data_IF_821330866732
#
_entry.id   IF_821330866732
#
_cell.length_a   1.000
_cell.length_b   1.000
_cell.length_c   1.000
_cell.angle_alpha   90.00
_cell.angle_beta   90.00
_cell.angle_gamma   90.00
#
_symmetry.space_group_name_H-M   'P 1'
#
loop_
_entity.id
_entity.type
_entity.pdbx_description
1 polymer ?
#
# COMPACT_ATOMS: atom_id res chain seq x y z
N UNK A 1 16.34 -46.16 -50.20
CA UNK A 1 16.40 -44.91 -50.21
C UNK A 1 17.60 -44.75 -49.63
N UNK A 2 18.43 -44.27 -50.09
CA UNK A 2 20.17 -43.80 -50.22
C UNK A 2 19.59 -42.40 -49.77
N UNK A 3 20.46 -42.07 -48.60
CA UNK A 3 21.02 -40.87 -48.10
C UNK A 3 21.66 -39.98 -49.19
N UNK A 4 21.41 -39.32 -49.82
CA UNK A 4 22.22 -38.13 -50.86
C UNK A 4 23.02 -36.74 -49.57
N UNK A 5 24.39 -36.72 -49.28
CA UNK A 5 24.65 -35.85 -48.42
C UNK A 5 24.20 -34.08 -49.42
N UNK A 6 23.75 -33.53 -48.74
CA UNK A 6 23.61 -31.87 -49.55
C UNK A 6 25.20 -31.28 -49.73
N UNK A 7 25.40 -31.39 -50.88
CA UNK A 7 26.91 -31.04 -51.58
C UNK A 7 27.15 -29.70 -51.23
N UNK A 8 27.37 -29.21 -50.37
CA UNK A 8 27.62 -27.51 -50.02
C UNK A 8 28.70 -27.59 -50.47
N UNK A 9 29.42 -27.57 -51.55
CA UNK A 9 30.50 -28.06 -52.33
C UNK A 9 30.94 -26.69 -53.45
N UNK A 10 29.28 -26.71 -53.83
CA UNK A 10 29.21 -25.38 -55.35
C UNK A 10 29.32 -24.24 -54.82
N UNK A 11 29.55 -23.97 -53.55
CA UNK A 11 29.37 -22.33 -53.20
C UNK A 11 30.74 -21.31 -53.15
N UNK A 12 31.78 -21.52 -53.11
CA UNK A 12 32.93 -20.93 -53.31
C UNK A 12 33.53 -20.10 -53.98
N UNK A 13 33.16 -20.43 -55.45
CA UNK A 13 33.09 -19.85 -56.95
C UNK A 13 32.64 -18.27 -56.92
N UNK A 14 31.47 -18.32 -56.68
CA UNK A 14 30.14 -16.98 -57.28
C UNK A 14 30.67 -16.04 -55.82
N UNK A 15 30.58 -16.38 -54.43
CA UNK A 15 31.23 -15.33 -53.61
C UNK A 15 32.54 -14.64 -53.73
N UNK A 16 33.67 -15.31 -54.25
CA UNK A 16 35.03 -15.21 -54.67
C UNK A 16 34.99 -13.67 -55.40
N UNK A 17 34.13 -14.07 -56.48
CA UNK A 17 34.16 -12.94 -57.91
C UNK A 17 33.26 -11.74 -57.46
N UNK A 18 32.06 -11.60 -56.37
CA UNK A 18 31.19 -10.44 -56.18
C UNK A 18 31.24 -9.83 -54.72
N UNK A 19 32.38 -10.46 -54.29
CA UNK A 19 32.33 -9.93 -52.28
C UNK A 19 32.03 -8.64 -52.35
N UNK A 20 32.18 -7.72 -53.38
CA UNK A 20 32.59 -6.78 -53.01
C UNK A 20 30.85 -5.75 -52.93
N UNK A 21 29.84 -6.61 -53.38
CA UNK A 21 28.22 -5.97 -53.24
C UNK A 21 28.02 -6.70 -51.75
N UNK A 22 28.22 -7.93 -51.01
CA UNK A 22 27.74 -8.18 -49.90
C UNK A 22 28.24 -6.84 -48.95
N UNK A 23 29.63 -6.68 -49.37
CA UNK A 23 30.74 -5.96 -48.36
C UNK A 23 30.06 -4.42 -48.32
N UNK A 24 29.48 -3.30 -49.38
CA UNK A 24 29.14 -2.59 -50.07
C UNK A 24 27.65 -2.69 -48.84
N UNK A 25 26.85 -3.72 -49.32
CA UNK A 25 25.53 -3.25 -48.78
C UNK A 25 25.55 -3.70 -47.37
N UNK A 26 26.35 -4.28 -46.29
CA UNK A 26 26.88 -4.28 -45.10
C UNK A 26 27.48 -3.11 -44.39
N UNK A 27 28.05 -2.23 -44.99
CA UNK A 27 29.15 -1.09 -45.24
C UNK A 27 27.94 0.23 -45.24
N UNK A 28 26.83 0.02 -45.82
CA UNK A 28 25.72 0.68 -45.86
C UNK A 28 24.66 -0.01 -45.06
N UNK A 29 24.25 -0.76 -44.46
CA UNK A 29 23.59 -1.19 -43.54
C UNK A 29 23.84 -0.80 -41.90
N UNK A 30 25.44 -0.68 -41.49
CA UNK A 30 26.20 -0.38 -40.79
C UNK A 30 26.26 1.40 -40.67
N UNK A 31 26.18 1.88 -41.96
CA UNK A 31 25.98 3.40 -42.04
C UNK A 31 24.39 4.29 -41.84
N UNK A 32 23.49 3.24 -42.11
CA UNK A 32 21.94 3.33 -41.61
C UNK A 32 21.91 3.06 -40.62
N UNK A 33 22.35 1.98 -39.94
CA UNK A 33 22.47 1.75 -38.14
C UNK A 33 22.67 2.40 -37.47
N UNK A 34 24.10 3.34 -37.48
CA UNK A 34 25.10 4.74 -37.21
C UNK A 34 24.13 5.98 -37.33
N UNK A 35 23.39 6.44 -38.10
CA UNK A 35 22.72 7.21 -39.00
C UNK A 35 21.10 7.74 -38.04
N UNK A 36 20.56 6.26 -37.97
CA UNK A 36 19.06 6.20 -37.14
C UNK A 36 19.38 6.14 -36.23
N UNK A 37 20.53 5.15 -34.99
CA UNK A 37 20.55 5.46 -33.84
C UNK A 37 20.37 6.27 -33.42
N UNK A 38 20.68 7.85 -33.31
CA UNK A 38 20.30 9.01 -32.40
C UNK A 38 19.13 9.24 -32.72
N UNK A 39 18.60 9.10 -34.00
CA UNK A 39 16.75 9.60 -34.05
C UNK A 39 16.01 8.18 -33.45
N UNK A 40 15.98 6.59 -33.30
CA UNK A 40 15.19 6.30 -33.16
C UNK A 40 15.59 6.07 -31.66
N UNK A 41 16.79 6.14 -30.62
CA UNK A 41 16.32 6.62 -29.29
C UNK A 41 16.00 7.92 -28.85
N UNK A 42 15.19 8.15 -28.13
CA UNK A 42 15.36 9.83 -27.56
C UNK A 42 15.82 9.63 -26.19
N UNK A 43 16.71 10.93 -25.78
CA UNK A 43 17.50 10.91 -24.70
C UNK A 43 16.27 10.39 -23.50
N UNK A 44 16.49 9.46 -22.53
CA UNK A 44 15.62 9.32 -21.71
C UNK A 44 16.69 9.66 -20.33
N UNK A 45 15.54 10.05 -19.53
CA UNK A 45 16.53 10.47 -17.88
C UNK A 45 16.09 9.85 -16.83
N UNK A 46 16.54 9.60 -16.02
CA UNK A 46 16.08 8.65 -14.90
C UNK A 46 16.21 9.32 -13.15
N UNK A 47 15.42 9.92 -13.01
CA UNK A 47 15.21 10.15 -11.73
C UNK A 47 15.10 9.36 -10.73
N UNK A 48 16.18 10.12 -8.95
CA UNK A 48 15.52 8.64 -8.18
C UNK A 48 15.78 9.93 -7.26
N UNK A 49 14.39 9.66 -6.38
CA UNK A 49 14.11 9.65 -4.42
C UNK A 49 14.41 8.75 -3.81
N UNK A 50 14.93 8.93 -2.45
CA UNK A 50 14.64 7.85 -1.48
C UNK A 50 14.24 8.34 -0.61
N UNK A 51 12.93 7.39 0.14
CA UNK A 51 12.38 7.88 1.26
C UNK A 51 12.32 7.01 2.32
N UNK A 52 13.00 7.29 3.60
CA UNK A 52 12.33 6.57 4.49
C UNK A 52 11.32 6.32 5.22
N UNK A 53 10.64 5.29 5.29
CA UNK A 53 9.30 4.94 5.96
C UNK A 53 9.50 4.25 7.27
N UNK A 54 8.61 5.07 8.19
CA UNK A 54 8.37 5.13 9.23
C UNK A 54 7.09 3.93 9.54
N UNK A 55 7.10 3.10 11.03
CA UNK A 55 5.90 2.10 11.03
C UNK A 55 5.53 3.42 11.71
N UNK A 56 3.90 3.26 11.29
CA UNK A 56 2.89 4.07 12.35
C UNK A 56 2.80 3.15 13.34
N UNK A 57 3.21 3.48 14.45
CA UNK A 57 2.85 2.48 15.69
C UNK A 57 1.25 3.28 16.36
N UNK A 58 0.40 3.08 16.60
CA UNK A 58 -1.24 3.35 17.17
C UNK A 58 -0.91 2.61 18.69
N UNK A 59 0.12 2.20 18.91
CA UNK A 59 0.55 1.58 20.13
C UNK A 59 1.64 1.69 21.05
N UNK A 60 1.62 3.17 22.02
CA UNK A 60 2.62 3.34 22.88
C UNK A 60 3.72 2.25 23.71
N UNK A 61 2.92 1.08 24.19
CA UNK A 61 3.34 -0.13 24.85
C UNK A 61 3.76 -1.20 23.81
N UNK A 62 3.57 -1.25 22.20
CA UNK A 62 4.20 -1.91 21.67
C UNK A 62 5.20 -1.53 20.69
N UNK A 63 5.65 0.05 20.99
CA UNK A 63 6.98 0.30 20.33
C UNK A 63 7.88 -0.46 20.32
N UNK A 64 8.71 -1.24 21.71
CA UNK A 64 9.40 -1.69 22.25
C UNK A 64 9.62 -3.42 22.02
N UNK A 65 8.60 -4.18 21.07
CA UNK A 65 8.63 -5.75 21.42
C UNK A 65 8.22 -6.23 20.07
N UNK A 66 7.93 -5.83 19.14
CA UNK A 66 8.48 -6.19 17.68
C UNK A 66 7.80 -5.38 16.65
N UNK A 67 9.29 -5.28 15.78
CA UNK A 67 9.51 -4.11 14.50
C UNK A 67 7.92 -4.74 13.87
N UNK A 68 7.18 -3.95 13.85
CA UNK A 68 5.67 -3.84 12.87
C UNK A 68 6.50 -3.76 11.32
N UNK A 69 6.56 -5.16 10.94
CA UNK A 69 7.09 -5.25 9.37
C UNK A 69 6.46 -4.27 8.47
N UNK A 70 6.92 -3.33 7.56
CA UNK A 70 6.11 -2.80 6.55
C UNK A 70 6.35 -3.62 5.72
N UNK A 71 5.13 -4.42 5.08
CA UNK A 71 4.65 -5.28 3.82
C UNK A 71 5.53 -4.79 2.32
N UNK A 72 6.42 -4.39 2.19
CA UNK A 72 7.09 -4.23 1.19
C UNK A 72 6.45 -4.21 -0.46
N UNK A 73 5.40 -4.83 -0.85
CA UNK A 73 4.76 -5.24 -1.79
C UNK A 73 3.46 -4.13 -1.38
N UNK A 74 3.48 -3.98 -0.48
CA UNK A 74 2.17 -3.09 -0.03
C UNK A 74 2.42 -1.95 0.00
N UNK A 75 3.15 -1.42 0.15
CA UNK A 75 4.48 -0.14 0.17
C UNK A 75 4.71 0.45 -1.35
N UNK A 76 4.80 -0.41 -2.16
CA UNK A 76 5.55 -0.38 -3.34
C UNK A 76 4.36 -0.20 -4.13
N UNK A 77 2.73 -0.85 -3.99
CA UNK A 77 1.78 -0.61 -4.79
C UNK A 77 0.88 0.53 -4.12
N UNK A 78 1.23 1.11 -2.70
CA UNK A 78 0.72 1.99 -2.67
C UNK A 78 1.26 2.80 -3.07
N UNK A 79 2.46 3.29 -3.18
CA UNK A 79 3.53 4.37 -3.67
C UNK A 79 3.22 4.80 -4.94
N UNK A 80 3.61 3.17 -6.01
CA UNK A 80 3.16 3.35 -7.36
C UNK A 80 1.06 3.39 -7.51
N UNK A 81 -0.02 4.04 -6.62
CA UNK A 81 -0.96 3.71 -6.81
C UNK A 81 -1.82 5.21 -7.61
N UNK A 82 -2.83 5.23 -8.30
CA UNK A 82 -3.56 6.59 -8.89
C UNK A 82 -3.36 7.63 -8.13
N UNK A 83 -3.98 7.11 -6.91
CA UNK A 83 -4.44 8.21 -5.86
C UNK A 83 -2.67 9.45 -5.18
N UNK A 84 -1.78 8.54 -5.06
CA UNK A 84 -0.42 9.16 -5.18
C UNK A 84 0.15 10.23 -5.84
N UNK A 85 -0.23 9.53 -7.54
CA UNK A 85 0.26 10.10 -8.39
C UNK A 85 -0.20 11.36 -9.00
N UNK A 86 -2.19 11.24 -8.48
CA UNK A 86 -2.43 12.37 -8.95
C UNK A 86 -2.86 13.29 -7.70
N UNK A 87 -1.92 13.54 -6.55
CA UNK A 87 -1.65 14.62 -5.60
C UNK A 87 -0.45 14.76 -5.60
N UNK A 88 0.46 13.99 -6.59
CA UNK A 88 1.81 14.44 -7.18
C UNK A 88 1.42 15.10 -8.38
N UNK A 89 0.97 15.27 -9.06
CA UNK A 89 0.88 15.62 -10.23
C UNK A 89 -0.29 17.23 -9.82
N UNK A 90 -0.86 16.89 -8.99
CA UNK A 90 -2.12 18.24 -8.68
C UNK A 90 -0.69 19.15 -7.92
N UNK A 91 -0.15 18.86 -6.78
CA UNK A 91 0.93 19.69 -6.69
C UNK A 91 2.04 20.36 -7.47
N UNK A 92 2.18 19.28 -8.21
CA UNK A 92 3.63 20.30 -9.40
C UNK A 92 2.66 21.12 -10.13
N UNK A 93 1.30 20.64 -10.66
CA UNK A 93 0.32 21.29 -11.37
C UNK A 93 0.12 23.37 -11.03
N UNK A 94 0.13 23.05 -9.43
CA UNK A 94 0.18 24.21 -8.37
C UNK A 94 1.05 25.28 -8.71
N UNK A 95 2.63 24.57 -9.60
CA UNK A 95 3.59 25.40 -10.01
C UNK A 95 3.90 25.36 -10.86
N UNK A 96 2.90 25.49 -12.11
CA UNK A 96 3.11 25.35 -13.28
C UNK A 96 2.26 24.49 -14.57
N UNK A 97 1.91 24.69 -15.68
CA UNK A 97 1.64 24.33 -16.83
C UNK A 97 2.22 22.38 -16.97
N UNK A 98 1.19 21.55 -16.65
CA UNK A 98 1.56 19.94 -16.68
C UNK A 98 1.07 19.89 -17.82
N UNK A 99 2.03 19.10 -19.25
CA UNK A 99 1.57 18.33 -20.14
C UNK A 99 1.53 16.87 -19.35
N UNK A 100 1.56 16.83 -18.72
CA UNK A 100 1.50 14.79 -17.94
C UNK A 100 0.06 14.57 -17.87
N UNK A 101 -0.26 13.03 -17.92
CA UNK A 101 -1.20 12.46 -17.61
C UNK A 101 -0.49 11.72 -16.26
N UNK A 102 -1.88 11.02 -15.22
CA UNK A 102 -1.58 10.37 -14.69
C UNK A 102 -1.20 8.50 -14.88
N UNK A 103 -1.50 8.11 -16.21
CA UNK A 103 -1.29 7.25 -17.05
C UNK A 103 0.13 7.20 -17.58
N UNK A 104 0.27 8.25 -18.04
CA UNK A 104 1.53 8.60 -18.55
C UNK A 104 2.56 8.37 -17.21
N UNK A 105 2.23 8.82 -15.97
CA UNK A 105 3.30 8.76 -15.16
C UNK A 105 3.62 7.48 -14.88
N UNK A 106 2.41 6.86 -14.53
CA UNK A 106 2.66 5.21 -13.65
C UNK A 106 3.08 4.39 -14.51
N UNK A 107 3.09 4.57 -16.39
CA UNK A 107 3.63 3.74 -17.06
C UNK A 107 5.03 3.61 -17.23
N UNK A 108 5.74 5.05 -16.48
CA UNK A 108 7.42 5.19 -17.01
C UNK A 108 7.77 5.49 -14.74
N UNK A 109 7.02 4.93 -14.14
CA UNK A 109 7.24 5.30 -12.81
C UNK A 109 7.60 3.74 -12.46
N UNK A 110 8.65 3.29 -11.41
CA UNK A 110 9.12 2.36 -10.76
C UNK A 110 9.22 2.72 -9.35
N UNK A 111 8.54 1.74 -8.61
CA UNK A 111 8.86 2.17 -7.12
C UNK A 111 9.51 0.76 -6.64
N UNK A 112 10.35 0.77 -5.74
CA UNK A 112 10.56 -0.65 -5.47
C UNK A 112 11.46 -0.11 -3.66
N UNK A 113 10.79 -1.15 -2.73
CA UNK A 113 11.45 -1.00 -1.32
C UNK A 113 12.87 -2.13 -1.18
N UNK A 114 13.83 -1.32 -0.92
CA UNK A 114 15.03 -2.33 -0.96
C UNK A 114 15.10 -3.03 0.33
N UNK A 115 15.49 -4.37 0.32
CA UNK A 115 14.93 -5.53 0.86
C UNK A 115 15.92 -4.99 2.40
N UNK A 116 15.30 -5.81 3.48
CA UNK A 116 15.80 -5.69 4.98
C UNK A 116 15.80 -4.17 5.52
N UNK A 117 15.45 -3.38 4.79
CA UNK A 117 15.24 -1.77 4.97
C UNK A 117 14.03 -1.16 4.83
N UNK A 118 14.09 -0.04 5.64
CA UNK A 118 13.15 0.85 5.43
C UNK A 118 13.16 1.96 4.33
N UNK A 119 13.73 1.41 3.08
CA UNK A 119 13.89 2.71 2.37
C UNK A 119 12.93 2.31 1.50
N UNK A 120 12.02 2.89 0.74
CA UNK A 120 11.45 3.25 -0.77
C UNK A 120 12.13 4.11 -1.78
N UNK A 121 12.36 3.27 -2.60
CA UNK A 121 13.25 4.30 -4.21
C UNK A 121 11.98 4.54 -4.96
N UNK A 122 11.73 5.44 -5.32
CA UNK A 122 11.09 6.11 -5.98
C UNK A 122 11.51 6.94 -7.33
N UNK A 123 11.68 5.92 -8.93
CA UNK A 123 12.45 5.82 -10.02
C UNK A 123 11.43 6.51 -10.62
N UNK A 124 11.71 7.56 -11.83
CA UNK A 124 10.81 8.02 -13.06
C UNK A 124 11.42 8.52 -14.29
N UNK A 125 11.11 8.20 -15.27
CA UNK A 125 11.84 8.05 -16.69
C UNK A 125 11.19 9.36 -17.06
N UNK A 126 11.48 9.93 -18.03
CA UNK A 126 11.13 11.00 -18.65
C UNK A 126 12.46 11.78 -19.51
N UNK A 127 12.13 12.42 -20.71
CA UNK A 127 13.11 13.29 -21.77
C UNK A 127 13.42 14.57 -21.02
N UNK A 128 12.63 15.04 -20.42
CA UNK A 128 12.98 16.55 -19.70
C UNK A 128 13.52 15.46 -18.35
N UNK A 129 14.97 16.42 -18.14
CA UNK A 129 15.82 15.97 -17.22
C UNK A 129 15.11 16.78 -15.67
N UNK A 130 14.84 18.20 -15.85
CA UNK A 130 14.03 18.93 -14.74
C UNK A 130 12.83 18.22 -14.51
N UNK A 131 12.00 17.92 -14.61
CA UNK A 131 10.38 17.08 -15.15
C UNK A 131 10.94 15.66 -14.12
N UNK A 132 11.41 14.83 -14.56
CA UNK A 132 12.06 13.65 -14.23
C UNK A 132 12.64 13.67 -13.11
N UNK A 133 13.20 14.61 -12.45
CA UNK A 133 13.63 15.23 -10.77
C UNK A 133 12.08 15.41 -9.93
N UNK A 134 11.31 16.60 -10.35
CA UNK A 134 10.55 17.34 -10.23
C UNK A 134 9.17 15.85 -9.96
N UNK A 135 8.79 15.13 -10.68
CA UNK A 135 7.86 13.96 -10.63
C UNK A 135 8.26 13.01 -9.45
N UNK A 136 9.44 12.26 -9.56
CA UNK A 136 10.01 11.65 -8.42
C UNK A 136 9.84 12.17 -6.98
N UNK A 137 10.25 13.76 -6.72
CA UNK A 137 9.80 13.85 -5.60
C UNK A 137 8.56 14.48 -4.98
N UNK A 138 8.06 14.60 -5.92
CA UNK A 138 6.37 14.96 -5.77
C UNK A 138 5.45 13.60 -5.75
N UNK A 139 5.98 12.53 -6.08
CA UNK A 139 5.53 11.29 -5.93
C UNK A 139 6.21 10.87 -4.66
N UNK A 140 7.21 11.21 -4.12
CA UNK A 140 7.62 10.68 -2.89
C UNK A 140 7.05 11.25 -1.93
N UNK A 141 6.83 12.38 -1.76
CA UNK A 141 5.90 13.60 -1.05
C UNK A 141 4.34 13.13 -1.19
N UNK A 142 3.96 13.28 -2.23
CA UNK A 142 2.48 12.62 -1.91
C UNK A 142 2.30 11.49 -1.67
N UNK A 143 3.38 10.23 -1.87
CA UNK A 143 2.92 9.55 -1.01
C UNK A 143 3.45 9.31 0.49
N UNK A 144 4.13 10.18 1.29
CA UNK A 144 4.09 10.02 2.72
C UNK A 144 3.02 10.73 3.02
N UNK A 145 2.36 11.65 2.50
CA UNK A 145 1.14 12.87 2.63
C UNK A 145 0.04 11.12 2.50
N UNK A 146 -0.55 10.74 1.99
CA UNK A 146 -0.83 10.07 1.79
C UNK A 146 -0.65 8.83 3.47
N UNK A 147 0.26 8.31 3.30
CA UNK A 147 0.48 7.32 4.49
C UNK A 147 0.27 8.15 5.65
N UNK A 148 0.34 9.63 5.93
CA UNK A 148 0.24 10.44 6.87
C UNK A 148 -1.56 10.13 7.18
N UNK A 149 -2.34 11.01 5.80
CA UNK A 149 -3.72 10.63 6.19
C UNK A 149 -4.23 9.44 6.38
N UNK A 150 -4.08 8.40 5.73
CA UNK A 150 -3.99 7.26 6.22
C UNK A 150 -4.54 6.55 7.32
N UNK A 151 -2.97 6.97 8.08
CA UNK A 151 -2.74 6.90 9.65
C UNK A 151 -4.15 7.93 10.50
N UNK A 152 -4.19 8.96 9.82
CA UNK A 152 -5.23 9.48 10.75
C UNK A 152 -6.56 9.38 10.81
N UNK A 153 -7.04 8.64 9.38
CA UNK A 153 -8.32 8.06 9.34
C UNK A 153 -8.09 7.08 10.34
N UNK A 154 -7.52 6.38 10.21
CA UNK A 154 -7.57 4.84 11.11
C UNK A 154 -7.89 4.95 12.83
N UNK A 155 -6.50 6.22 13.14
CA UNK A 155 -6.70 6.21 14.60
C UNK A 155 -8.52 7.20 14.54
N UNK A 156 -8.52 8.00 13.55
CA UNK A 156 -10.16 8.63 14.02
C UNK A 156 -11.04 7.64 14.27
N UNK A 157 -11.02 6.61 13.16
CA UNK A 157 -11.79 5.61 13.12
C UNK A 157 -11.95 5.11 14.53
N UNK A 158 -11.06 4.32 15.04
CA UNK A 158 -10.42 3.69 16.53
C UNK A 158 -10.72 4.57 17.67
N UNK A 159 -10.73 5.81 17.26
CA UNK A 159 -11.36 6.88 18.67
C UNK A 159 -13.00 6.67 18.14
N UNK A 160 -13.84 7.14 17.10
CA UNK A 160 -14.86 6.69 17.11
C UNK A 160 -15.26 5.75 17.64
N UNK A 161 -14.86 4.42 17.71
CA UNK A 161 -15.28 3.21 17.92
C UNK A 161 -15.03 3.21 19.75
N UNK A 162 -13.93 3.65 20.00
CA UNK A 162 -13.96 3.76 21.50
C UNK A 162 -14.71 4.91 22.26
N UNK A 163 -15.07 5.79 21.68
CA UNK A 163 -15.98 6.61 21.99
C UNK A 163 -17.45 6.33 22.48
N UNK A 164 -17.47 5.43 21.12
CA UNK A 164 -19.08 4.73 21.50
C UNK A 164 -19.15 3.96 21.91
N UNK A 165 -17.87 2.76 22.72
CA UNK A 165 -17.91 1.76 23.74
C UNK A 165 -18.08 2.97 24.87
N UNK A 166 -17.41 3.69 25.31
CA UNK A 166 -17.33 4.89 26.83
C UNK A 166 -19.27 5.62 26.71
N UNK A 167 -19.82 5.73 25.68
CA UNK A 167 -20.85 6.12 25.69
C UNK A 167 -22.30 4.97 25.78
N UNK A 168 -21.52 4.04 25.52
CA UNK A 168 -22.58 2.62 26.33
C UNK A 168 -22.21 2.22 27.70
N UNK A 169 -21.20 2.35 28.02
CA UNK A 169 -21.02 1.87 28.68
C UNK A 169 -21.24 2.86 29.92
N UNK A 170 -21.22 3.99 29.85
CA UNK A 170 -21.58 5.31 30.57
C UNK A 170 -23.23 5.11 30.71
N UNK A 171 -23.87 4.24 29.75
CA UNK A 171 -25.48 4.68 29.93
C UNK A 171 -25.74 3.26 31.05
N UNK A 172 -24.90 1.96 30.61
CA UNK A 172 -25.01 1.35 31.65
C UNK A 172 -24.79 1.29 33.33
N UNK A 173 -23.53 2.50 33.12
CA UNK A 173 -23.67 2.60 34.75
C UNK A 173 -24.60 3.76 35.52
N UNK A 174 -25.36 4.73 34.27
CA UNK A 174 -26.19 5.62 34.77
C UNK A 174 -27.12 4.14 35.07
N UNK A 175 -27.73 3.49 34.12
CA UNK A 175 -28.88 2.25 34.75
C UNK A 175 -28.30 1.98 36.18
N UNK A 176 -27.45 1.22 36.19
CA UNK A 176 -26.88 0.67 37.38
C UNK A 176 -26.94 1.57 38.99
N UNK A 177 -26.11 2.60 38.91
CA UNK A 177 -26.74 3.98 39.50
C UNK A 177 -28.14 4.21 39.97
N UNK A 178 -28.73 4.19 38.98
CA UNK A 178 -30.57 4.87 39.05
C UNK A 178 -31.29 3.39 39.75
N UNK A 179 -30.89 2.08 39.70
CA UNK A 179 -31.49 0.92 40.58
C UNK A 179 -30.96 0.60 41.88
N UNK A 180 -29.45 1.16 42.01
CA UNK A 180 -29.21 1.50 43.25
C UNK A 180 -29.85 2.64 44.32
N UNK A 181 -29.93 3.50 43.54
CA UNK A 181 -30.67 5.10 44.39
C UNK A 181 -31.83 4.65 44.12
N UNK A 182 -33.29 3.88 43.51
CA UNK A 182 -33.97 3.13 44.04
C UNK A 182 -34.30 2.01 44.63
N UNK A 183 -33.66 1.48 44.94
CA UNK A 183 -33.68 0.59 45.97
C UNK A 183 -33.22 1.07 47.68
N UNK A 184 -32.15 2.34 47.74
CA UNK A 184 -31.65 3.03 48.93
C UNK A 184 -32.63 3.43 49.11
N UNK A 185 -33.56 4.41 48.23
CA UNK A 185 -34.81 5.24 48.99
C UNK A 185 -35.90 3.95 49.37
N UNK A 186 -36.33 3.17 48.91
CA UNK A 186 -37.09 2.04 49.30
C UNK A 186 -36.97 1.74 50.26
N UNK A 187 -35.81 1.47 50.97
CA UNK A 187 -34.99 0.95 52.27
C UNK A 187 -35.17 2.12 52.77
N UNK A 188 -34.94 3.33 52.74
CA UNK A 188 -34.98 4.33 53.80
C UNK A 188 -36.73 5.02 54.19
N UNK A 189 -37.07 4.36 53.31
CA UNK A 189 -38.95 4.87 53.45
C UNK A 189 -39.41 3.87 54.22
N UNK A 190 -38.78 2.43 54.16
CA UNK A 190 -39.33 1.18 55.17
C UNK A 190 -39.17 1.65 56.21
N UNK A 191 -37.77 1.69 56.67
CA UNK A 191 -37.37 2.33 57.74
C UNK A 191 -38.22 3.30 58.47
N UNK A 192 -38.50 4.39 57.99
CA UNK A 192 -39.61 5.63 58.56
C UNK A 192 -40.69 5.23 59.01
N UNK A 193 -41.29 4.36 58.14
CA UNK A 193 -42.66 4.03 58.29
C UNK A 193 -42.77 2.91 59.18
N UNK A 194 -41.52 1.92 59.67
CA UNK A 194 -41.12 1.30 61.00
C UNK A 194 -41.00 1.95 61.96
N UNK A 195 -40.06 3.06 61.86
CA UNK A 195 -39.69 3.40 63.08
C UNK A 195 -40.74 4.55 63.50
N UNK A 196 -41.62 4.94 62.79
CA UNK A 196 -42.99 5.72 63.18
C UNK A 196 -43.81 4.46 63.59
N UNK A 197 -44.43 3.20 63.22
CA UNK A 197 -44.98 2.49 63.69
C UNK A 197 -44.42 1.84 65.09
N UNK A 198 -43.36 2.06 64.84
CA UNK A 198 -42.82 1.17 67.01
C UNK A 198 -43.04 2.68 67.79
N UNK A 199 -42.89 4.25 67.21
CA UNK A 199 -43.27 5.28 68.34
C UNK A 199 -45.10 4.50 68.64
N UNK A 200 -45.59 4.57 67.34
CA UNK A 200 -46.69 5.03 67.76
C UNK A 200 -47.80 3.29 68.55
N UNK A 201 -47.01 2.26 68.49
CA UNK A 201 -47.04 1.17 69.15
C UNK A 201 -46.51 1.57 70.76
N UNK A 202 -45.40 1.86 70.75
CA UNK A 202 -45.19 2.44 72.32
C UNK A 202 -45.51 3.34 72.84
N UNK A 203 -46.24 4.63 72.58
CA UNK A 203 -47.39 5.67 72.78
C UNK A 203 -48.61 4.81 73.21
N UNK A 204 -48.87 3.46 72.52
CA UNK A 204 -50.56 3.05 72.73
C UNK A 204 -50.35 2.18 74.12
N UNK A 205 -48.63 1.46 74.08
CA UNK A 205 -48.66 1.14 75.16
C UNK A 205 -48.47 1.43 76.33
N UNK A 206 -48.07 2.70 76.54
CA UNK A 206 -48.18 3.54 77.41
C UNK A 206 -49.33 4.09 78.04
N UNK A 207 -50.19 4.48 77.09
CA UNK A 207 -51.42 5.27 77.45
C UNK A 207 -52.22 3.92 78.06
N UNK A 208 -52.16 2.94 77.50
CA UNK A 208 -52.94 1.44 77.94
C UNK A 208 -52.33 1.15 79.43
N UNK A 209 -50.98 1.63 79.89
CA UNK A 209 -50.70 1.63 81.01
C UNK A 209 -51.44 2.69 82.43
N UNK A 210 -51.37 3.88 81.91
CA UNK A 210 -51.94 5.05 82.56
C UNK A 210 -53.59 5.15 82.87
N UNK A 211 -54.20 4.10 82.10
CA UNK A 211 -56.14 4.69 82.75
C UNK A 211 -56.10 5.21 81.61
N UNK A 212 -55.46 5.96 80.56
CA UNK A 212 -56.43 7.12 80.10
C UNK A 212 -56.62 6.61 78.46
N UNK A 213 -57.78 5.53 78.10
CA UNK A 213 -58.52 5.38 77.25
C UNK A 213 -58.98 5.96 76.39
N UNK A 214 -58.08 7.31 76.19
CA UNK A 214 -58.31 8.58 75.00
C UNK A 214 -57.84 7.39 73.62
N UNK A 215 -58.25 6.72 73.13
CA UNK A 215 -58.23 5.82 71.41
C UNK A 215 -57.64 7.05 70.73
N UNK A 216 -57.02 7.28 69.74
CA UNK A 216 -56.10 7.97 69.13
C UNK A 216 -57.68 8.35 67.91
N UNK A 217 -58.44 9.35 67.38
CA UNK A 217 -59.47 9.85 66.23
C UNK A 217 -59.14 8.96 65.31
N UNK A 218 -59.20 7.57 64.89
CA UNK A 218 -58.55 6.45 63.75
C UNK A 218 -58.31 5.18 64.14
N UNK A 219 -57.64 4.65 63.54
CA UNK A 219 -56.68 3.85 63.21
C UNK A 219 -55.42 3.75 62.42
N UNK A 220 -54.88 4.76 63.57
CA UNK A 220 -53.35 5.44 62.60
C UNK A 220 -52.11 4.14 62.27
N UNK A 221 -52.30 3.26 63.77
CA UNK A 221 -51.37 1.78 63.40
C UNK A 221 -51.94 1.01 62.11
N UNK A 222 -53.05 0.94 61.94
CA UNK A 222 -53.74 -0.29 60.62
C UNK A 222 -53.36 0.64 59.48
N UNK A 223 -53.28 2.01 59.78
CA UNK A 223 -53.22 2.85 58.16
C UNK A 223 -51.67 3.06 58.28
N UNK A 224 -50.26 2.94 58.68
CA UNK A 224 -49.58 3.18 58.90
C UNK A 224 -48.88 1.24 57.95
N UNK A 225 -49.60 0.90 59.22
CA UNK A 225 -49.57 -1.34 58.25
C UNK A 225 -49.91 -0.82 57.06
N UNK A 226 -51.22 -0.32 55.95
CA UNK A 226 -51.76 -0.60 55.07
C UNK A 226 -50.56 0.21 54.13
N UNK A 227 -50.16 1.17 54.35
CA UNK A 227 -49.01 1.78 53.87
C UNK A 227 -47.52 1.18 53.92
N UNK A 228 -47.38 0.19 54.94
CA UNK A 228 -45.99 -0.74 54.66
C UNK A 228 -46.12 -2.02 53.74
N UNK A 229 -47.48 -2.28 54.09
CA UNK A 229 -48.00 -3.58 53.32
C UNK A 229 -47.92 -3.09 51.82
N UNK A 230 -48.36 -1.92 51.76
CA UNK A 230 -48.43 -1.56 50.20
C UNK A 230 -47.14 -0.90 49.26
N UNK A 231 -46.49 -0.98 50.08
CA UNK A 231 -44.82 -1.17 49.64
C UNK A 231 -44.39 -2.07 48.72
N UNK A 232 -43.82 -1.49 47.55
CA UNK A 232 -42.74 -3.15 47.10
C UNK A 232 -42.28 -3.81 47.63
N UNK A 233 -42.18 -5.19 47.18
CA UNK A 233 -41.05 -5.96 48.30
C UNK A 233 -39.88 -5.67 48.28
N UNK A 234 -38.79 -5.45 49.12
CA UNK A 234 -37.65 -5.11 49.01
C UNK A 234 -36.91 -5.96 48.45
N UNK A 235 -35.89 -5.15 47.43
CA UNK A 235 -35.10 -5.58 46.31
C UNK A 235 -34.21 -6.61 46.83
N UNK A 236 -34.29 -7.49 45.69
CA UNK A 236 -33.30 -8.70 46.05
C UNK A 236 -32.14 -8.54 46.56
N UNK A 237 -31.49 -8.91 47.50
CA UNK A 237 -30.01 -8.66 48.56
C UNK A 237 -28.96 -8.57 47.24
N UNK A 238 -28.82 -9.69 46.38
CA UNK A 238 -28.24 -10.35 45.22
C UNK A 238 -28.29 -9.34 44.63
N UNK A 239 -29.06 -8.32 43.85
CA UNK A 239 -29.41 -7.51 43.00
C UNK A 239 -28.54 -5.88 42.86
N UNK A 240 -29.10 -5.98 44.84
CA UNK A 240 -28.39 -4.86 44.55
C UNK A 240 -26.85 -4.98 44.91
N UNK A 241 -26.13 -6.11 45.36
CA UNK A 241 -24.79 -6.43 45.39
C UNK A 241 -23.80 -6.42 44.26
N UNK A 242 -24.52 -6.92 43.11
CA UNK A 242 -24.69 -6.94 41.80
C UNK A 242 -24.47 -5.74 41.08
N UNK A 243 -25.31 -4.80 41.02
CA UNK A 243 -25.40 -3.18 40.90
C UNK A 243 -24.57 -2.42 41.24
N UNK A 244 -23.76 -3.00 42.64
CA UNK A 244 -22.53 -2.44 42.90
C UNK A 244 -21.28 -2.71 42.65
N UNK A 245 -21.40 -3.92 42.88
CA UNK A 245 -20.26 -3.90 41.86
C UNK A 245 -19.96 -3.73 40.14
N UNK A 246 -21.11 -3.83 39.58
CA UNK A 246 -21.17 -3.54 37.86
C UNK A 246 -20.82 -1.99 37.76
N UNK A 247 -21.32 -0.97 39.30
CA UNK A 247 -21.21 0.34 39.07
C UNK A 247 -19.30 0.42 39.10
N UNK A 248 -18.44 -0.12 39.84
CA UNK A 248 -16.84 0.17 40.13
C UNK A 248 -16.19 -0.34 38.93
N UNK A 249 -16.96 -1.94 38.65
CA UNK A 249 -15.91 -2.44 37.36
C UNK A 249 -15.85 -1.35 36.08
N UNK A 250 -17.96 -1.13 35.79
CA UNK A 250 -18.11 0.13 35.14
C UNK A 250 -17.01 0.90 34.86
N UNK A 251 -17.27 2.25 36.01
CA UNK A 251 -16.28 3.09 36.29
C UNK A 251 -15.14 2.73 35.83
N UNK A 252 -14.22 1.92 36.18
CA UNK A 252 -12.98 1.39 35.86
C UNK A 252 -12.53 1.14 34.51
N UNK A 253 -13.55 0.46 33.97
CA UNK A 253 -13.23 0.15 32.50
C UNK A 253 -13.45 1.52 31.66
N UNK A 254 -14.31 2.82 31.62
CA UNK A 254 -14.45 3.62 31.52
C UNK A 254 -13.46 4.41 31.90
N UNK A 255 -12.73 4.26 32.73
CA UNK A 255 -11.40 5.19 33.06
C UNK A 255 -9.87 4.79 31.87
N UNK A 256 -10.28 3.29 31.81
CA UNK A 256 -8.98 2.92 31.17
C UNK A 256 -9.64 3.34 29.79
N UNK A 257 -10.59 3.26 28.85
CA UNK A 257 -10.98 3.66 27.82
C UNK A 257 -10.32 4.97 27.10
N UNK A 258 -11.30 5.85 28.62
CA UNK A 258 -10.54 7.27 28.01
C UNK A 258 -9.14 7.21 28.07
N UNK A 259 -8.69 6.63 28.88
CA UNK A 259 -6.95 6.60 29.03
C UNK A 259 -6.28 6.40 27.31
N UNK A 260 -6.85 5.54 26.54
CA UNK A 260 -6.48 4.93 25.74
C UNK A 260 -6.99 5.87 24.77
N UNK A 261 -8.22 6.24 24.40
CA UNK A 261 -8.58 7.64 23.91
C UNK A 261 -7.50 8.70 23.85
N UNK A 262 -7.27 9.28 24.93
CA UNK A 262 -6.16 10.47 24.98
C UNK A 262 -5.03 10.40 24.71
N UNK A 263 -4.48 8.85 24.62
CA UNK A 263 -3.15 8.25 24.12
C UNK A 263 -2.99 8.11 22.50
N UNK A 264 -4.19 7.95 22.18
CA UNK A 264 -4.37 7.88 21.01
C UNK A 264 -4.43 9.08 19.83
N UNK A 265 -5.14 10.09 20.37
CA UNK A 265 -5.34 11.45 20.06
C UNK A 265 -3.77 12.60 19.89
N UNK A 266 -2.90 11.92 21.22
CA UNK A 266 -1.34 12.56 21.25
C UNK A 266 -0.37 12.02 20.37
N UNK A 267 -0.59 10.65 20.04
CA UNK A 267 0.24 10.26 19.28
C UNK A 267 0.42 11.21 18.07
N UNK A 268 1.66 11.49 18.04
CA UNK A 268 2.20 12.59 16.93
C UNK A 268 2.70 11.39 14.96
N UNK A 269 1.90 11.19 14.70
CA UNK A 269 1.66 10.74 13.16
C UNK A 269 2.98 11.16 12.05
N UNK A 270 4.16 10.52 12.28
CA UNK A 270 5.64 10.37 11.87
C UNK A 270 5.29 9.24 10.42
N UNK A 271 5.07 9.78 9.00
CA UNK A 271 5.08 8.83 7.85
C UNK A 271 6.72 8.57 7.37
N UNK A 272 7.22 9.11 8.11
CA UNK A 272 8.90 9.11 7.28
C UNK A 272 9.29 10.13 6.85
N UNK A 273 10.12 9.84 5.84
CA UNK A 273 10.90 11.52 4.89
C UNK A 273 11.29 11.15 4.59
N UNK A 274 11.74 11.76 3.33
CA UNK A 274 12.77 11.93 1.72
C UNK A 274 14.17 12.55 2.24
N UNK A 275 14.89 10.90 2.30
CA UNK A 275 16.33 11.23 2.97
C UNK A 275 17.55 11.22 1.49
N UNK A 276 16.69 11.32 0.85
CA UNK A 276 17.49 11.43 -0.50
C UNK A 276 16.46 12.32 -1.73
N UNK A 277 16.06 13.55 -1.83
CA UNK A 277 15.41 13.69 -3.04
C UNK A 277 16.28 13.73 -4.44
N UNK A 278 15.38 13.50 -5.28
CA UNK A 278 15.78 13.27 -6.42
C UNK A 278 16.95 14.58 -7.24
N UNK A 279 18.04 14.95 -7.76
CA UNK A 279 18.75 15.08 -8.20
C UNK A 279 19.14 15.17 -9.53
N UNK A 280 19.77 15.47 -10.53
CA UNK A 280 19.59 15.56 -11.66
C UNK A 280 19.95 14.57 -11.98
N UNK A 281 19.10 14.03 -13.02
CA UNK A 281 19.00 12.54 -13.46
C UNK A 281 20.43 12.37 -14.19
N UNK A 282 20.75 11.14 -13.78
CA UNK A 282 21.69 10.23 -14.83
C UNK A 282 20.84 9.50 -16.10
N UNK A 283 21.64 9.75 -17.42
CA UNK A 283 21.25 9.87 -18.58
C UNK A 283 21.37 7.88 -18.68
N UNK A 284 20.12 7.77 -19.18
CA UNK A 284 20.52 6.39 -19.03
C UNK A 284 20.66 5.77 -20.63
N UNK A 285 21.82 5.45 -20.22
CA UNK A 285 23.12 5.14 -21.74
C UNK A 285 21.73 3.71 -22.51
N UNK A 286 21.78 4.10 -23.93
CA UNK A 286 20.97 3.52 -24.78
C UNK A 286 21.64 2.49 -24.78
N UNK A 287 20.50 1.15 -25.13
CA UNK A 287 21.58 -0.08 -25.49
C UNK A 287 23.04 0.18 -26.29
N UNK A 288 23.79 -0.96 -26.17
CA UNK A 288 25.46 -0.76 -26.24
C UNK A 288 25.85 -0.03 -27.87
N UNK A 289 26.41 1.12 -27.73
CA UNK A 289 26.25 1.89 -29.28
C UNK A 289 26.84 0.82 -30.69
N UNK A 290 27.43 0.00 -30.17
CA UNK A 290 27.64 -1.12 -31.24
C UNK A 290 26.28 -2.06 -31.73
N UNK A 291 25.29 -2.02 -30.80
CA UNK A 291 24.57 -2.69 -31.23
C UNK A 291 23.11 -2.70 -32.64
N UNK A 292 23.55 -1.56 -32.97
CA UNK A 292 22.76 -1.03 -34.28
C UNK A 292 23.56 -1.31 -35.38
N UNK A 293 24.67 -0.75 -35.41
CA UNK A 293 25.74 -0.60 -36.44
C UNK A 293 25.55 -2.48 -36.92
N UNK A 294 25.59 -2.85 -35.52
CA UNK A 294 25.87 -4.83 -36.08
C UNK A 294 24.65 -5.46 -36.68
N UNK A 295 23.39 -4.70 -36.21
CA UNK A 295 22.30 -5.07 -36.76
C UNK A 295 22.03 -4.70 -37.93
N UNK A 296 22.30 -3.75 -38.59
CA UNK A 296 21.95 -3.10 -39.66
C UNK A 296 23.30 -3.40 -40.47
N UNK A 297 24.62 -3.90 -39.96
CA UNK A 297 25.80 -4.65 -40.92
C UNK A 297 24.96 -5.99 -41.59
N UNK A 298 24.36 -6.31 -39.95
CA UNK A 298 23.74 -8.12 -40.51
C UNK A 298 23.02 -8.25 -41.53
N UNK A 299 21.78 -7.63 -41.22
CA UNK A 299 20.87 -7.15 -42.46
C UNK A 299 21.32 -6.90 -43.45
N UNK A 300 22.26 -6.02 -43.79
CA UNK A 300 22.86 -5.65 -45.24
C UNK A 300 23.94 -6.42 -45.87
N UNK A 301 24.30 -7.19 -45.33
CA UNK A 301 25.44 -8.49 -45.55
C UNK A 301 24.29 -9.89 -45.53
N UNK A 302 22.97 -10.01 -45.13
CA UNK A 302 22.17 -11.26 -45.45
C UNK A 302 20.95 -10.78 -46.97
N UNK A 303 21.23 -9.67 -47.22
CA UNK A 303 20.14 -8.49 -48.21
C UNK A 303 21.29 -8.65 -49.48
N UNK A 304 22.60 -8.18 -49.32
CA UNK A 304 23.89 -8.45 -50.27
C UNK A 304 23.59 -9.78 -50.78
N UNK A 305 23.87 -11.12 -49.86
CA UNK A 305 24.25 -12.37 -50.48
C UNK A 305 23.57 -12.58 -51.03
N UNK A 306 22.06 -12.56 -50.62
CA UNK A 306 20.65 -12.76 -51.51
C UNK A 306 21.01 -11.98 -53.05
N UNK A 307 20.95 -11.16 -52.70
CA UNK A 307 21.18 -10.12 -54.21
C UNK A 307 22.65 -10.95 -55.37
N UNK A 308 23.86 -11.10 -54.38
CA UNK A 308 24.67 -11.98 -55.49
C UNK A 308 23.98 -13.07 -55.74
N UNK A 309 23.96 -14.17 -55.13
CA UNK A 309 23.00 -15.16 -55.43
C UNK A 309 22.05 -15.08 -56.74
N UNK A 310 21.56 -13.65 -56.84
CA UNK A 310 20.06 -13.37 -57.72
C UNK A 310 20.82 -13.36 -59.19
N UNK A 311 21.53 -12.15 -58.97
CA UNK A 311 22.80 -12.33 -59.99
C UNK A 311 23.23 -13.45 -60.98
N UNK A 312 24.25 -13.74 -59.72
CA UNK A 312 24.62 -15.09 -60.77
C UNK A 312 23.61 -16.44 -61.06
N UNK A 313 22.28 -16.51 -60.88
CA UNK A 313 21.60 -17.21 -61.29
C UNK A 313 20.64 -16.37 -62.87
N UNK A 314 20.38 -15.38 -62.90
CA UNK A 314 20.52 -14.36 -63.73
C UNK A 314 20.92 -14.59 -65.39
N UNK A 315 22.72 -14.73 -64.58
CA UNK A 315 23.42 -14.81 -65.88
C UNK A 315 23.39 -16.45 -65.96
N UNK A 316 23.34 -17.51 -65.83
CA UNK A 316 23.29 -18.99 -65.62
C UNK A 316 22.19 -19.01 -66.85
N UNK A 317 21.16 -18.23 -66.39
CA UNK A 317 19.91 -18.42 -67.49
C UNK A 317 20.06 -18.17 -69.13
N UNK A 318 21.06 -17.06 -68.86
CA UNK A 318 21.55 -16.19 -70.40
C UNK A 318 22.29 -16.95 -71.83
N UNK A 319 23.03 -18.36 -71.08
CA UNK A 319 24.24 -19.22 -71.39
C UNK A 319 23.21 -20.35 -71.92
N UNK A 320 22.30 -20.15 -73.30
CA UNK A 320 22.35 -21.24 -74.39
C UNK A 320 23.31 -22.11 -74.64
N UNK A 321 23.15 -23.06 -74.70
CA UNK A 321 24.21 -23.80 -75.50
C UNK A 321 24.13 -23.99 -77.16
N UNK A 322 24.57 -23.28 -77.85
CA UNK A 322 24.82 -23.83 -79.26
C UNK A 322 25.53 -24.87 -79.91
N UNK A 323 25.24 -25.99 -80.68
CA UNK A 323 25.80 -26.77 -81.08
C UNK A 323 25.63 -28.45 -80.64
N UNK A 324 24.70 -29.42 -81.55
CA UNK A 324 25.32 -30.50 -81.66
C UNK A 324 24.72 -30.79 -83.51
N UNK A 325 25.57 -31.30 -84.28
CA UNK A 325 25.22 -31.19 -85.68
C UNK A 325 24.29 -33.20 -86.24
N UNK A 326 23.93 -32.95 -87.23
CA UNK A 326 23.71 -34.78 -87.93
C UNK A 326 22.83 -35.46 -87.52
N UNK A 327 21.99 -35.64 -87.54
CA UNK A 327 21.78 -36.66 -89.02
C UNK A 327 19.96 -37.39 -89.15
N UNK A 328 19.22 -37.23 -90.11
CA UNK A 328 17.89 -37.65 -90.81
C UNK A 328 17.73 -38.74 -90.98
N UNK A 329 16.67 -39.61 -90.47
CA UNK A 329 16.02 -40.17 -90.56
C UNK A 329 14.63 -40.37 -90.79
N UNK A 330 13.54 -41.28 -91.74
CA UNK A 330 12.25 -40.17 -92.02
C UNK A 330 11.26 -41.36 -91.94
N UNK A 331 9.70 -40.95 -91.38
CA UNK A 331 8.43 -41.60 -91.36
C UNK A 331 8.28 -42.47 -90.64
N UNK A 332 6.82 -42.86 -90.31
CA UNK A 332 5.87 -42.28 -90.80
C UNK A 332 4.42 -41.73 -89.58
N UNK A 333 3.66 -40.84 -89.75
CA UNK A 333 2.70 -40.46 -89.13
C UNK A 333 1.30 -41.37 -88.90
N UNK A 334 0.86 -41.90 -87.87
CA UNK A 334 -0.77 -41.96 -87.61
C UNK A 334 -1.85 -40.77 -87.31
N UNK A 335 -2.91 -41.33 -87.37
CA UNK A 335 -3.54 -40.18 -87.28
C UNK A 335 -4.18 -39.36 -85.91
N UNK A 336 -4.93 -38.50 -86.43
CA UNK A 336 -5.44 -37.67 -85.71
C UNK A 336 -6.96 -38.09 -85.15
N UNK A 337 -6.99 -37.96 -83.35
CA UNK A 337 -8.16 -38.14 -82.78
C UNK A 337 -8.71 -36.75 -82.28
N UNK A 338 -9.79 -36.81 -82.10
CA UNK A 338 -10.77 -36.08 -82.18
C UNK A 338 -10.67 -35.07 -80.42
N UNK A 339 -11.02 -33.96 -80.29
CA UNK A 339 -11.12 -32.89 -79.28
C UNK A 339 -12.05 -33.47 -78.14
N UNK A 340 -11.28 -33.57 -76.86
CA UNK A 340 -11.60 -34.19 -75.60
C UNK A 340 -12.53 -32.92 -74.91
N UNK A 341 -13.72 -32.73 -74.52
CA UNK A 341 -14.50 -31.32 -73.77
C UNK A 341 -13.53 -31.14 -72.70
N UNK A 342 -13.72 -29.81 -72.29
CA UNK A 342 -13.29 -29.25 -71.22
C UNK A 342 -14.14 -29.54 -69.90
N UNK A 343 -13.24 -30.28 -68.67
CA UNK A 343 -14.18 -30.31 -67.76
C UNK A 343 -15.03 -29.10 -67.09
N UNK A 344 -16.10 -29.44 -66.69
CA UNK A 344 -16.70 -28.08 -65.86
C UNK A 344 -16.12 -27.23 -64.75
N UNK A 345 -16.31 -25.99 -65.06
CA UNK A 345 -16.45 -25.08 -63.55
C UNK A 345 -16.69 -26.01 -62.34
N UNK A 346 -15.57 -26.14 -61.66
CA UNK A 346 -16.09 -26.61 -60.45
C UNK A 346 -16.36 -25.28 -59.49
N UNK A 347 -17.90 -25.27 -59.02
CA UNK A 347 -18.21 -24.44 -58.07
C UNK A 347 -17.81 -23.74 -56.87
N UNK A 348 -17.63 -22.68 -56.29
CA UNK A 348 -17.20 -22.37 -55.31
C UNK A 348 -17.94 -22.38 -54.16
N UNK A 349 -16.54 -23.36 -53.11
CA UNK A 349 -17.05 -23.02 -51.59
C UNK A 349 -17.76 -22.43 -51.00
N UNK A 350 -18.48 -22.70 -50.58
CA UNK A 350 -19.32 -21.91 -49.52
C UNK A 350 -18.59 -21.68 -48.64
N UNK A 351 -19.07 -20.03 -47.67
CA UNK A 351 -17.86 -19.89 -46.38
C UNK A 351 -18.43 -20.82 -45.27
N UNK A 352 -17.89 -21.31 -44.57
CA UNK A 352 -17.64 -22.44 -43.49
C UNK A 352 -17.87 -21.15 -42.42
N UNK A 353 -18.33 -21.43 -41.54
CA UNK A 353 -18.53 -20.70 -40.11
C UNK A 353 -17.34 -20.96 -39.12
N UNK A 354 -16.83 -19.62 -38.52
CA UNK A 354 -16.05 -19.73 -37.81
C UNK A 354 -15.56 -20.42 -36.81
N UNK A 355 -14.92 -21.21 -36.68
CA UNK A 355 -14.22 -22.10 -35.04
C UNK A 355 -14.93 -21.18 -33.69
N UNK A 356 -15.34 -21.80 -32.70
CA UNK A 356 -15.53 -21.51 -31.83
C UNK A 356 -13.75 -21.63 -31.09
N UNK A 357 -13.19 -20.81 -30.55
CA UNK A 357 -11.76 -21.23 -29.94
C UNK A 357 -12.27 -22.04 -29.18
N UNK A 358 -11.16 -23.20 -28.85
CA UNK A 358 -11.09 -24.40 -28.17
C UNK A 358 -10.29 -23.68 -26.76
N UNK A 359 -10.59 -24.23 -25.84
CA UNK A 359 -10.01 -23.36 -24.12
C UNK A 359 -8.51 -24.36 -24.51
N UNK A 360 -7.52 -23.47 -24.10
CA UNK A 360 -5.96 -23.99 -23.95
C UNK A 360 -6.09 -24.62 -22.14
N UNK A 361 -5.37 -26.29 -22.65
CA UNK A 361 -5.09 -27.32 -21.68
C UNK A 361 -4.50 -25.88 -20.12
N UNK A 362 -4.70 -26.18 -19.37
CA UNK A 362 -4.18 -25.82 -17.71
C UNK A 362 -2.87 -27.10 -17.74
N UNK A 363 -2.00 -25.91 -17.93
CA UNK A 363 -0.46 -26.73 -17.44
C UNK A 363 -0.67 -27.87 -15.73
N UNK A 364 -0.92 -29.43 -16.06
CA UNK A 364 -0.45 -30.02 -15.20
C UNK A 364 0.81 -29.94 -14.86
N UNK A 365 1.23 -29.26 -13.41
CA UNK A 365 2.42 -29.30 -13.06
C UNK A 365 3.20 -30.55 -12.16
N UNK A 366 3.88 -31.25 -12.82
CA UNK A 366 4.64 -32.36 -12.12
C UNK A 366 4.85 -32.30 -10.70
N UNK A 367 4.72 -33.51 -10.36
CA UNK A 367 5.02 -32.96 -8.72
C UNK A 367 6.97 -33.19 -8.67
N UNK A 368 7.15 -32.09 -7.65
CA UNK A 368 8.43 -31.93 -7.50
C UNK A 368 9.19 -32.80 -6.92
N UNK A 369 10.71 -33.37 -7.23
CA UNK A 369 11.19 -34.45 -6.60
C UNK A 369 11.14 -34.53 -5.31
N UNK A 370 11.39 -35.51 -4.48
CA UNK A 370 11.51 -35.08 -2.80
C UNK A 370 13.19 -35.06 -2.62
N UNK A 371 13.89 -33.95 -2.49
CA UNK A 371 14.69 -33.19 -1.96
C UNK A 371 15.44 -34.45 -1.08
N UNK A 372 16.69 -35.21 -1.15
CA UNK A 372 17.23 -35.86 -0.34
C UNK A 372 17.58 -34.66 1.03
N UNK A 373 17.68 -35.44 1.97
CA UNK A 373 17.95 -34.74 2.87
C UNK A 373 19.25 -34.31 3.40
N UNK A 374 19.84 -32.80 3.44
CA UNK A 374 21.35 -32.71 3.34
C UNK A 374 21.42 -33.10 4.74
N UNK A 375 22.70 -33.31 5.18
CA UNK A 375 23.04 -33.54 6.32
C UNK A 375 23.20 -32.46 7.15
N UNK A 376 22.41 -32.58 8.84
CA UNK A 376 22.99 -31.41 9.88
C UNK A 376 24.11 -30.77 9.75
N UNK A 377 24.69 -29.84 9.99
CA UNK A 377 26.14 -29.13 9.84
C UNK A 377 26.53 -29.49 11.06
N UNK A 378 27.44 -29.49 11.55
CA UNK A 378 28.51 -30.02 12.83
C UNK A 378 28.57 -28.46 13.49
N UNK A 379 28.93 -28.53 14.40
CA UNK A 379 28.51 -27.21 15.36
C UNK A 379 29.46 -26.04 15.19
N UNK A 380 29.87 -25.24 14.71
CA UNK A 380 30.97 -24.11 14.88
C UNK A 380 31.33 -23.75 16.22
N UNK A 381 32.21 -23.65 16.80
CA UNK A 381 32.74 -23.28 17.89
C UNK A 381 32.31 -21.78 18.47
N UNK A 382 31.72 -21.70 19.55
CA UNK A 382 31.18 -20.03 19.80
C UNK A 382 32.51 -19.29 19.93
N UNK A 383 32.37 -18.63 19.19
CA UNK A 383 33.52 -16.72 19.19
C UNK A 383 34.10 -16.59 20.48
N UNK A 384 34.85 -16.17 20.86
CA UNK A 384 35.47 -15.22 22.13
C UNK A 384 35.53 -14.18 22.39
N UNK A 385 34.66 -13.86 23.35
CA UNK A 385 34.01 -12.56 23.83
C UNK A 385 35.02 -11.29 23.25
N UNK A 386 34.56 -10.75 22.34
CA UNK A 386 35.09 -9.46 22.39
C UNK A 386 34.98 -8.39 23.54
N UNK A 387 36.62 -7.83 24.34
CA UNK A 387 36.35 -6.84 25.25
C UNK A 387 35.57 -5.89 25.40
N UNK A 388 35.12 -5.74 26.60
CA UNK A 388 34.22 -4.30 26.40
C UNK A 388 34.81 -3.01 26.69
N UNK A 389 34.13 -2.29 25.90
CA UNK A 389 35.35 -0.83 25.72
C UNK A 389 34.98 -0.10 26.96
N UNK A 390 35.75 0.15 27.46
CA UNK A 390 35.90 1.11 28.59
C UNK A 390 34.98 2.47 28.37
N UNK A 391 33.82 2.81 28.99
CA UNK A 391 33.16 4.02 29.44
C UNK A 391 33.47 5.51 29.10
N UNK A 392 33.55 6.09 28.41
CA UNK A 392 34.41 7.72 27.67
C UNK A 392 33.47 8.31 29.42
N UNK A 393 34.25 9.06 30.03
CA UNK A 393 33.42 9.68 30.88
C UNK A 393 32.81 10.97 30.92
N UNK A 394 32.10 10.44 31.49
CA UNK A 394 30.36 11.69 31.45
C UNK A 394 30.86 13.62 31.47
N UNK A 395 30.16 14.01 30.21
CA UNK A 395 30.74 15.54 30.05
C UNK A 395 30.15 16.13 31.69
N UNK A 396 31.17 17.43 31.65
CA UNK A 396 30.99 18.34 33.11
C UNK A 396 29.43 18.75 33.01
N UNK A 397 28.48 19.01 33.52
CA UNK A 397 27.35 19.58 33.85
C UNK A 397 27.66 21.38 33.72
N UNK A 398 27.02 21.93 32.19
CA UNK A 398 27.08 23.19 31.90
C UNK A 398 26.29 24.04 33.42
N UNK A 399 26.96 25.09 34.09
CA UNK A 399 26.82 25.97 35.01
C UNK A 399 25.07 26.54 34.94
N UNK A 400 24.66 26.44 36.10
CA UNK A 400 23.56 27.28 36.22
C UNK A 400 23.32 28.47 35.87
N UNK A 401 22.12 28.71 34.77
CA UNK A 401 21.63 30.35 34.54
C UNK A 401 21.54 31.21 36.11
N UNK A 402 22.20 32.66 36.07
CA UNK A 402 22.16 33.97 37.39
C UNK A 402 20.84 33.82 37.17
N UNK A 403 19.72 33.94 38.78
CA UNK A 403 18.81 34.68 38.75
C UNK A 403 19.07 36.10 37.99
N UNK A 404 17.89 36.20 37.75
CA UNK A 404 17.34 37.71 37.46
C UNK A 404 17.07 38.54 38.63
N UNK A 405 16.93 39.86 38.31
CA UNK A 405 16.93 40.28 39.78
C UNK A 405 15.82 40.61 39.76
N UNK A 406 15.38 40.74 41.32
CA UNK A 406 13.63 41.39 41.36
C UNK A 406 13.25 42.69 41.30
N UNK A 407 11.86 42.67 40.57
CA UNK A 407 11.09 44.25 40.05
C UNK A 407 10.93 44.99 41.53
N UNK A 408 11.64 46.03 41.54
CA UNK A 408 11.22 47.20 42.65
C UNK A 408 9.95 47.61 42.71
N UNK A 409 9.45 47.57 43.94
CA UNK A 409 8.17 47.66 44.47
C UNK A 409 7.28 49.15 44.13
N UNK A 410 6.18 48.52 43.40
CA UNK A 410 5.06 49.88 43.09
C UNK A 410 4.55 50.87 44.09
N UNK A 411 4.61 52.21 43.50
CA UNK A 411 4.27 52.92 44.75
C UNK A 411 2.71 52.56 45.47
N UNK A 412 2.33 53.27 46.46
CA UNK A 412 1.10 53.60 47.09
C UNK A 412 0.19 54.18 46.52
N UNK A 413 -1.30 53.96 46.90
CA UNK A 413 -1.80 54.46 45.74
C UNK A 413 -2.78 56.33 45.87
N UNK A 414 -3.14 56.83 45.33
CA UNK A 414 -3.36 58.39 45.87
C UNK A 414 -4.39 58.23 45.95
N UNK A 415 -4.86 58.60 46.88
CA UNK A 415 -6.59 58.93 47.62
C UNK A 415 -7.55 59.70 46.84
N UNK A 416 -8.94 59.21 46.32
CA UNK A 416 -9.73 59.51 45.55
C UNK A 416 -10.72 60.56 46.59
N UNK A 417 -11.44 61.50 45.87
CA UNK A 417 -12.03 62.81 46.72
C UNK A 417 -13.61 62.29 46.98
N UNK A 418 -13.57 63.30 47.93
CA UNK A 418 -15.17 63.00 48.68
C UNK A 418 -16.44 63.29 48.01
N UNK A 419 -17.24 62.83 48.24
CA UNK A 419 -18.40 62.99 46.96
C UNK A 419 -19.14 64.36 47.46
N UNK A 420 -20.08 65.11 47.03
CA UNK A 420 -20.61 66.62 47.47
C UNK A 420 -22.02 66.07 48.17
N UNK A 421 -22.71 67.15 48.86
CA UNK A 421 -24.06 66.32 49.48
C UNK A 421 -25.45 67.26 48.42
N UNK A 422 -26.00 66.11 48.20
CA UNK A 422 -27.23 66.27 47.33
C UNK A 422 -28.31 67.16 47.80
N UNK A 423 -28.77 67.98 47.41
CA UNK A 423 -29.84 69.01 47.92
C UNK A 423 -31.42 68.44 46.91
#
# INVERSE_FOLDING_TARGET
>A
MTNDPVELRFFPSAVRRWWFIPALLALIGIAVGLGLAPRATPDTYEARAKVLILPVTTDVASAGTSRVKISAPTEEALASSPLVVDRALEELGSQGPLDLTTDEVIAELTVTVKPDSDILVVKYRNSGRDLAAAVANAVADAYLEVRASDARSRIEEKAASLATQVASLTRDLTQANATLSAAEELQSRREDLQSRLARLEEVVAVNSLEGNDKTPTGDPIGELQAQLDALPPPPDPVAVASARTAKELLSGQIGGLRDELISLTTVNIDPGEVIAPASEPERVAPLNPLAYPAIGGLLGLLVGVMLAVLVERSRLASSTPTGYPGWVATAPSPPSPAPIPAPPAAAAPAAAPTPTPTPEPVPTTAPAPMATAEPEPAPIAAPEPTPTPTPEPEPEPAPAPTPEPEPAPTPAPTPEPEPAPIA
#
